data_IF_070020425542
#
_entry.id   IF_070020425542
#
_cell.length_a   1.000
_cell.length_b   1.000
_cell.length_c   1.000
_cell.angle_alpha   90.00
_cell.angle_beta   90.00
_cell.angle_gamma   90.00
#
_symmetry.space_group_name_H-M   'P 1'
#
loop_
_entity.id
_entity.type
_entity.pdbx_description
1 polymer ?
#
# COMPACT_ATOMS: atom_id res chain seq x y z
N UNK A 1 4.94 21.00 -4.43
CA UNK A 1 5.55 19.99 -4.07
C UNK A 1 6.86 20.41 -4.45
N UNK A 2 8.26 20.08 -3.88
CA UNK A 2 9.20 20.20 -3.84
C UNK A 2 9.92 18.80 -4.99
N UNK A 3 9.69 19.28 -6.10
CA UNK A 3 9.85 18.20 -7.14
C UNK A 3 11.40 18.25 -8.00
N UNK A 4 12.13 17.29 -8.05
CA UNK A 4 13.62 17.89 -8.85
C UNK A 4 13.29 16.24 -9.60
N UNK A 5 14.64 16.53 -10.54
CA UNK A 5 14.60 15.03 -11.40
C UNK A 5 15.72 14.32 -10.95
N UNK A 6 15.17 12.94 -10.80
CA UNK A 6 15.86 11.62 -10.02
C UNK A 6 17.09 11.17 -10.70
N UNK A 7 18.26 11.88 -10.55
CA UNK A 7 19.39 11.56 -11.94
C UNK A 7 20.59 11.08 -10.73
N UNK A 8 20.31 10.86 -9.81
CA UNK A 8 21.66 10.30 -8.89
C UNK A 8 22.73 12.08 -8.24
N UNK A 9 22.30 13.27 -8.73
CA UNK A 9 23.19 14.32 -8.79
C UNK A 9 22.91 15.41 -7.90
N UNK A 10 23.35 15.19 -6.93
CA UNK A 10 22.84 16.54 -6.03
C UNK A 10 23.60 17.90 -6.66
N UNK A 11 23.03 18.35 -7.52
CA UNK A 11 23.06 19.56 -8.06
C UNK A 11 22.27 20.69 -7.71
N UNK A 12 22.64 22.12 -8.19
CA UNK A 12 21.73 22.92 -7.88
C UNK A 12 19.94 22.99 -7.54
N UNK A 13 19.09 22.70 -8.94
CA UNK A 13 17.92 21.74 -8.91
C UNK A 13 17.89 21.26 -7.47
N UNK A 14 18.59 20.36 -6.89
CA UNK A 14 18.20 19.17 -5.87
C UNK A 14 18.60 19.99 -4.36
N UNK A 15 19.24 21.64 -4.34
CA UNK A 15 19.66 22.07 -3.28
C UNK A 15 18.41 22.78 -3.20
N UNK A 16 18.08 23.75 -4.12
CA UNK A 16 16.87 24.62 -4.17
C UNK A 16 15.87 23.68 -3.32
N UNK A 17 15.24 22.70 -4.30
CA UNK A 17 14.20 21.77 -4.00
C UNK A 17 14.06 21.31 -2.29
N UNK A 18 15.62 21.49 -1.70
CA UNK A 18 15.77 21.23 -0.37
C UNK A 18 15.40 22.02 0.92
N UNK A 19 16.03 23.60 0.27
CA UNK A 19 15.56 24.51 0.69
C UNK A 19 14.37 24.85 0.94
N UNK A 20 13.73 24.65 -0.42
CA UNK A 20 11.94 24.94 -0.19
C UNK A 20 11.49 23.85 0.87
N UNK A 21 11.93 22.28 1.22
CA UNK A 21 11.34 21.90 1.93
C UNK A 21 11.87 22.61 3.07
N UNK A 22 13.11 22.48 3.54
CA UNK A 22 13.53 23.28 4.70
C UNK A 22 12.02 23.98 5.16
N UNK A 23 12.12 25.23 4.50
CA UNK A 23 11.34 25.99 4.41
C UNK A 23 9.76 25.87 5.01
N UNK A 24 9.32 24.82 4.39
CA UNK A 24 8.18 24.32 4.14
C UNK A 24 7.95 23.85 6.06
N UNK A 25 8.95 22.77 6.14
CA UNK A 25 9.17 22.21 7.47
C UNK A 25 9.61 22.91 8.90
N UNK A 26 9.72 24.19 8.56
CA UNK A 26 9.88 24.97 9.23
C UNK A 26 11.82 24.80 9.89
N UNK A 27 12.05 24.40 9.32
CA UNK A 27 13.95 23.80 9.28
C UNK A 27 15.18 24.70 9.03
N UNK A 28 16.39 24.79 9.55
CA UNK A 28 17.12 25.87 9.00
C UNK A 28 17.81 25.88 7.79
N UNK A 29 16.96 27.10 6.74
CA UNK A 29 17.42 26.71 5.38
C UNK A 29 18.23 27.01 4.89
N UNK A 30 19.30 25.67 4.91
CA UNK A 30 20.58 25.51 4.31
C UNK A 30 21.02 25.23 3.14
N UNK A 31 20.11 24.46 2.46
CA UNK A 31 19.94 23.30 1.22
C UNK A 31 20.82 22.07 1.26
N UNK A 32 21.15 21.99 2.63
CA UNK A 32 21.79 20.81 3.30
C UNK A 32 21.03 19.45 3.63
N UNK A 33 21.06 18.16 3.21
CA UNK A 33 20.30 17.14 3.95
C UNK A 33 21.27 16.80 5.44
N UNK A 34 20.89 17.48 6.31
CA UNK A 34 21.81 17.06 7.59
C UNK A 34 20.37 16.10 8.18
N UNK A 35 20.85 15.57 9.36
CA UNK A 35 20.35 14.46 10.20
C UNK A 35 18.58 14.94 10.46
N UNK A 36 18.81 16.02 10.61
CA UNK A 36 16.97 16.85 11.28
C UNK A 36 16.28 16.79 9.74
N UNK A 37 16.65 17.43 9.11
CA UNK A 37 16.55 17.51 7.45
C UNK A 37 15.75 16.03 6.66
N UNK A 38 16.91 15.04 6.83
CA UNK A 38 16.55 13.64 6.68
C UNK A 38 15.61 12.90 7.62
N UNK A 39 15.44 13.36 8.63
CA UNK A 39 14.63 12.76 9.65
C UNK A 39 13.12 13.46 9.04
N UNK A 40 12.76 14.61 8.94
CA UNK A 40 11.89 15.06 8.25
C UNK A 40 11.55 14.82 7.09
N UNK A 41 12.40 14.74 6.06
CA UNK A 41 12.08 13.29 4.85
C UNK A 41 11.71 11.96 4.96
N UNK A 42 11.76 11.25 5.83
CA UNK A 42 11.70 10.42 6.00
C UNK A 42 10.50 10.04 7.07
N UNK A 43 10.06 11.11 7.42
CA UNK A 43 9.14 11.21 9.31
C UNK A 43 7.25 10.34 8.08
N UNK A 44 7.00 10.43 7.28
CA UNK A 44 5.92 9.61 6.66
C UNK A 44 5.69 8.32 6.82
N UNK A 45 7.24 7.54 6.17
CA UNK A 45 7.61 6.52 6.00
C UNK A 45 7.57 6.04 7.62
N UNK A 46 8.29 6.98 8.37
CA UNK A 46 8.29 6.02 10.05
C UNK A 46 6.95 6.53 10.60
N UNK A 47 6.13 7.52 10.16
CA UNK A 47 4.70 6.75 10.62
C UNK A 47 4.31 6.27 10.40
N UNK A 48 4.10 5.43 9.68
CA UNK A 48 3.18 4.15 8.71
C UNK A 48 3.76 2.76 9.30
N UNK A 49 5.07 2.96 9.86
CA UNK A 49 5.95 2.20 10.84
C UNK A 49 5.36 1.48 12.28
N UNK A 50 4.93 3.59 13.24
CA UNK A 50 4.43 2.95 14.24
C UNK A 50 3.65 1.81 14.48
N UNK A 51 3.83 1.30 15.53
CA UNK A 51 2.65 0.09 15.61
C UNK A 51 1.49 1.17 16.50
N UNK A 52 -0.16 0.49 15.62
CA UNK A 52 -1.40 1.27 16.49
C UNK A 52 -1.59 0.21 17.30
N UNK A 53 -2.40 0.92 18.63
CA UNK A 53 -2.68 -0.07 19.86
C UNK A 53 -3.85 -0.68 19.53
N UNK A 54 -3.35 -2.14 19.71
CA UNK A 54 -4.73 -2.56 19.48
C UNK A 54 -6.42 -2.70 19.96
N UNK A 55 -5.97 -2.32 21.12
CA UNK A 55 -7.13 -2.54 22.47
C UNK A 55 -8.00 -3.97 22.08
N UNK A 56 -8.96 -3.79 21.65
CA UNK A 56 -10.02 -5.37 21.35
C UNK A 56 -10.17 -5.46 19.86
N UNK A 57 -9.48 -5.01 18.95
CA UNK A 57 -9.28 -5.30 17.97
C UNK A 57 -9.32 -6.64 16.77
N UNK A 58 -9.76 -6.90 16.09
CA UNK A 58 -9.44 -7.95 15.44
C UNK A 58 -8.36 -7.69 14.40
N UNK A 59 -8.21 -8.65 13.64
CA UNK A 59 -6.89 -8.75 12.55
C UNK A 59 -7.48 -7.88 11.75
N UNK A 60 -8.88 -8.62 11.65
CA UNK A 60 -9.17 -7.71 9.95
C UNK A 60 -9.53 -5.63 10.44
N UNK A 61 -10.31 -5.50 11.76
CA UNK A 61 -10.09 -4.16 11.96
C UNK A 61 -8.96 -2.90 11.86
N UNK A 62 -7.41 -4.11 12.32
CA UNK A 62 -6.29 -3.32 12.44
C UNK A 62 -5.75 -3.62 10.93
N UNK A 63 -6.30 -4.85 9.92
CA UNK A 63 -5.59 -4.84 8.57
C UNK A 63 -6.47 -3.09 7.93
N UNK A 64 -7.36 -2.64 7.90
CA UNK A 64 -7.94 -1.66 7.97
C UNK A 64 -7.60 -0.41 8.71
N UNK A 65 -7.00 -0.44 9.92
CA UNK A 65 -6.32 0.68 11.06
C UNK A 65 -5.18 1.19 10.09
N UNK A 66 -4.23 -0.30 9.80
CA UNK A 66 -2.71 -0.01 9.20
C UNK A 66 -3.36 0.74 7.73
N UNK A 67 -3.78 0.12 6.87
CA UNK A 67 -4.31 0.54 5.85
C UNK A 67 -4.91 2.30 5.73
N UNK A 68 -5.77 2.45 6.62
CA UNK A 68 -5.82 3.80 6.70
C UNK A 68 -4.61 4.64 7.46
N UNK A 69 -4.07 4.40 7.89
CA UNK A 69 -2.66 5.32 8.32
C UNK A 69 -1.70 5.22 7.22
N UNK A 70 -1.49 4.11 6.23
CA UNK A 70 -0.54 4.22 5.06
C UNK A 70 -1.19 4.71 4.02
N UNK A 71 -2.90 5.07 3.51
CA UNK A 71 -3.44 5.81 3.29
C UNK A 71 -3.19 7.67 3.50
N UNK A 72 -3.01 7.66 4.78
CA UNK A 72 -3.12 9.34 5.45
C UNK A 72 -1.58 10.06 4.99
N UNK A 73 -0.68 9.11 4.52
CA UNK A 73 0.98 9.38 4.06
C UNK A 73 0.95 9.48 2.79
N UNK A 74 -0.60 9.25 2.11
CA UNK A 74 -0.43 9.72 0.71
C UNK A 74 1.02 8.94 -0.07
N UNK A 75 0.99 7.24 0.30
CA UNK A 75 2.28 6.83 -0.76
C UNK A 75 2.48 6.92 -2.35
N UNK A 76 3.09 7.18 -2.81
CA UNK A 76 3.95 8.08 -4.39
C UNK A 76 5.11 7.11 -4.89
N UNK A 77 4.80 6.81 -6.15
CA UNK A 77 6.33 6.31 -6.53
C UNK A 77 6.91 7.72 -7.10
N UNK A 78 8.16 7.64 -6.98
CA UNK A 78 9.06 8.70 -6.83
C UNK A 78 10.18 7.90 -7.50
N UNK A 79 10.71 8.86 -8.98
CA UNK A 79 12.48 8.56 -9.34
C UNK A 79 11.78 7.71 -10.55
N UNK A 80 10.60 6.72 -11.27
CA UNK A 80 9.97 5.82 -12.14
C UNK A 80 9.13 5.63 -11.72
N UNK A 81 8.75 4.41 -12.79
CA UNK A 81 7.41 3.17 -12.54
C UNK A 81 7.91 2.23 -12.07
N UNK A 82 7.05 2.14 -10.51
CA UNK A 82 7.08 0.89 -9.29
C UNK A 82 8.54 1.45 -8.69
N UNK A 83 9.31 2.23 -8.66
CA UNK A 83 9.85 3.37 -8.06
C UNK A 83 9.81 3.94 -6.78
N UNK A 84 11.05 4.06 -5.76
CA UNK A 84 11.05 4.85 -4.90
C UNK A 84 10.71 4.22 -3.36
N UNK A 85 10.66 5.36 -2.22
CA UNK A 85 11.36 4.98 -0.93
C UNK A 85 9.92 3.90 -0.41
N UNK A 86 8.88 4.42 -0.83
CA UNK A 86 7.27 3.61 -0.76
C UNK A 86 7.50 2.07 -1.34
N UNK A 87 7.90 2.12 -2.70
CA UNK A 87 7.93 0.76 -3.21
C UNK A 87 8.95 -0.29 -2.53
N UNK A 88 10.22 0.78 -1.88
CA UNK A 88 11.14 -0.39 -1.34
C UNK A 88 10.52 -0.68 -0.19
N UNK A 89 9.86 0.02 0.69
CA UNK A 89 8.99 -0.59 1.68
C UNK A 89 8.18 -1.91 1.88
N UNK A 90 7.76 -1.60 0.62
CA UNK A 90 6.61 -2.60 0.34
C UNK A 90 7.31 -4.08 0.01
N UNK A 91 8.07 -3.83 -0.72
CA UNK A 91 8.52 -4.40 -1.94
C UNK A 91 10.09 -4.79 -1.47
N UNK A 92 10.39 -4.90 0.05
CA UNK A 92 11.34 -5.65 0.87
C UNK A 92 13.01 -5.16 -0.32
N UNK A 93 13.33 -3.63 -0.56
CA UNK A 93 13.91 -2.98 -1.26
C UNK A 93 14.16 -3.26 -2.66
N UNK A 94 12.85 -4.08 -3.25
CA UNK A 94 13.20 -3.88 -4.48
C UNK A 94 12.61 -3.08 -5.24
N UNK A 95 12.75 -2.51 -6.42
CA UNK A 95 12.05 -1.20 -7.15
C UNK A 95 12.11 -1.23 -9.08
N UNK A 96 11.59 -0.85 -9.68
CA UNK A 96 11.60 -0.39 -10.84
C UNK A 96 10.41 -1.56 -11.40
N UNK A 97 10.33 -1.30 -12.95
CA UNK A 97 9.25 -1.69 -13.70
C UNK A 97 8.37 -2.85 -13.77
N UNK A 98 9.32 -4.06 -13.21
CA UNK A 98 9.09 -5.75 -12.55
C UNK A 98 8.62 -5.84 -11.60
N UNK A 99 8.48 -4.48 -10.98
CA UNK A 99 7.90 -5.15 -9.79
C UNK A 99 6.67 -4.35 -9.35
N UNK A 100 5.26 -4.71 -9.86
CA UNK A 100 4.26 -4.22 -9.46
C UNK A 100 4.26 -4.02 -7.93
N UNK A 101 3.89 -3.23 -7.21
CA UNK A 101 3.92 -3.43 -5.75
C UNK A 101 2.75 -3.73 -4.88
N UNK A 102 1.32 -3.75 -5.57
CA UNK A 102 -0.12 -4.26 -5.39
C UNK A 102 -0.30 -4.80 -3.79
N UNK A 103 0.62 -6.30 -3.96
CA UNK A 103 0.46 -6.99 -3.55
C UNK A 103 1.74 -7.31 -2.35
N UNK A 104 2.67 -6.34 -2.81
CA UNK A 104 3.49 -6.06 -1.66
C UNK A 104 3.02 -5.02 -0.26
N UNK A 105 2.08 -3.96 -0.78
CA UNK A 105 1.56 -3.27 0.12
C UNK A 105 0.54 -3.76 0.49
N UNK A 106 0.01 -4.96 0.23
CA UNK A 106 -1.49 -5.55 1.21
C UNK A 106 -0.94 -6.45 2.06
N UNK A 107 0.45 -7.30 1.41
CA UNK A 107 1.42 -8.08 2.33
C UNK A 107 2.08 -7.42 3.68
N UNK A 108 1.88 -6.11 3.33
CA UNK A 108 2.97 -5.53 4.57
C UNK A 108 2.31 -5.07 5.90
N UNK A 109 1.00 -4.42 4.97
CA UNK A 109 0.22 -3.87 5.65
C UNK A 109 -1.04 -5.08 7.26
N UNK A 110 -0.88 -6.11 6.31
CA UNK A 110 -1.65 -7.74 7.20
C UNK A 110 -0.62 -8.08 7.90
N UNK A 111 0.72 -7.68 7.79
CA UNK A 111 1.50 -7.69 8.12
C UNK A 111 1.93 -7.43 9.90
N UNK A 112 1.61 -6.32 9.57
CA UNK A 112 2.42 -5.09 10.76
C UNK A 112 0.72 -5.32 11.26
N UNK A 113 -0.61 -6.10 10.89
CA UNK A 113 -1.82 -6.09 11.92
C UNK A 113 -1.57 -7.68 12.91
N UNK A 114 -0.89 -8.07 12.19
CA UNK A 114 -0.50 -9.90 12.86
C UNK A 114 0.47 -9.54 14.00
N UNK A 115 1.66 -8.86 13.38
CA UNK A 115 2.63 -8.66 14.45
C UNK A 115 2.10 -7.61 15.49
N UNK A 116 1.46 -6.50 15.48
CA UNK A 116 0.41 -6.06 16.78
C UNK A 116 -0.13 -6.70 17.23
N UNK A 117 -0.92 -7.80 16.67
CA UNK A 117 -1.51 -8.87 17.81
C UNK A 117 -0.74 -10.35 17.86
N UNK A 118 0.44 -10.34 17.63
CA UNK A 118 1.68 -11.41 17.96
C UNK A 118 0.77 -12.96 17.10
N UNK A 119 0.25 -12.66 15.83
CA UNK A 119 0.05 -13.90 15.19
C UNK A 119 0.53 -14.00 14.50
N UNK A 120 0.57 -15.36 13.51
CA UNK A 120 0.92 -15.64 12.71
C UNK A 120 -0.07 -15.06 11.32
N UNK A 121 1.05 -15.08 10.09
CA UNK A 121 0.18 -14.29 9.15
C UNK A 121 -0.57 -15.73 8.17
N UNK A 122 -1.78 -15.13 8.02
CA UNK A 122 -2.10 -16.69 6.86
C UNK A 122 -1.56 -16.85 6.13
N UNK A 123 -1.12 -16.36 5.24
CA UNK A 123 -0.74 -16.73 4.30
C UNK A 123 1.02 -15.98 4.54
N UNK A 124 1.95 -16.93 3.37
CA UNK A 124 3.13 -16.13 3.00
C UNK A 124 3.68 -15.07 2.82
N UNK A 125 4.34 -14.09 3.07
CA UNK A 125 4.74 -12.95 2.66
C UNK A 125 4.79 -12.94 0.97
N UNK A 126 3.87 -11.94 0.41
CA UNK A 126 4.42 -12.25 -1.40
C UNK A 126 4.01 -10.87 -2.19
N UNK A 127 4.63 -10.99 -3.26
CA UNK A 127 5.00 -9.57 -4.02
C UNK A 127 4.29 -9.79 -5.36
N UNK A 128 3.30 -10.93 -5.56
CA UNK A 128 2.71 -11.22 -6.73
C UNK A 128 1.04 -12.09 -6.21
N UNK A 129 0.21 -11.36 -6.91
CA UNK A 129 -1.04 -11.50 -6.71
C UNK A 129 -1.56 -13.45 -7.29
N UNK A 130 -0.67 -13.53 -8.04
CA UNK A 130 -1.04 -15.12 -8.09
C UNK A 130 -0.51 -16.23 -7.25
N UNK A 131 0.70 -15.89 -6.36
CA UNK A 131 1.01 -16.41 -5.28
C UNK A 131 0.32 -16.04 -3.96
N UNK A 132 -0.62 -15.19 -3.66
CA UNK A 132 -1.36 -15.04 -2.28
C UNK A 132 -2.93 -15.70 -3.21
N UNK A 133 -3.22 -15.71 -4.48
CA UNK A 133 -4.49 -16.57 -4.86
C UNK A 133 -4.29 -17.85 -4.56
N UNK A 134 -2.89 -18.41 -4.81
CA UNK A 134 -2.58 -20.04 -5.08
C UNK A 134 -2.52 -20.35 -3.02
N UNK A 135 -2.25 -19.08 -2.57
CA UNK A 135 -1.76 -19.91 -0.86
C UNK A 135 -3.26 -19.84 -0.34
N UNK A 136 -4.30 -18.90 -0.58
CA UNK A 136 -5.25 -18.93 -0.17
C UNK A 136 -6.24 -19.65 -0.82
N UNK A 137 -6.05 -19.85 -1.43
CA UNK A 137 -7.25 -21.40 -2.78
C UNK A 137 -6.08 -22.75 -1.70
N UNK A 138 -4.83 -22.81 -1.49
CA UNK A 138 -4.38 -23.97 -0.76
C UNK A 138 -4.75 -24.09 0.59
N UNK A 139 -5.19 -23.27 1.34
CA UNK A 139 -5.98 -23.04 2.89
C UNK A 139 -7.25 -22.89 2.79
N UNK A 140 -7.75 -22.96 1.55
CA UNK A 140 -9.63 -23.20 1.67
C UNK A 140 -9.80 -21.81 1.77
N UNK A 141 -9.16 -20.40 1.66
CA UNK A 141 -9.95 -19.34 2.40
C UNK A 141 -10.11 -17.87 1.09
N UNK A 142 -10.40 -18.63 -0.36
CA UNK A 142 -10.47 -17.64 -1.43
C UNK A 142 -11.53 -18.16 -1.46
N UNK A 143 -12.86 -16.61 -1.46
CA UNK A 143 -13.91 -16.67 -2.13
C UNK A 143 -13.81 -16.60 -3.15
N UNK A 144 -15.55 -16.91 -3.85
CA UNK A 144 -15.48 -17.05 -5.06
C UNK A 144 -17.54 -15.81 -4.93
N UNK A 145 -17.15 -14.68 -5.16
CA UNK A 145 -18.53 -13.55 -4.84
C UNK A 145 -19.26 -13.77 -6.08
N UNK A 146 -19.60 -14.68 -6.45
CA UNK A 146 -20.61 -14.47 -7.93
C UNK A 146 -22.23 -14.36 -7.86
N UNK A 147 -22.35 -13.98 -6.83
CA UNK A 147 -24.10 -14.14 -6.49
C UNK A 147 -23.93 -12.92 -4.70
N UNK A 148 -25.24 -12.49 -4.87
CA UNK A 148 -25.34 -11.59 -3.75
C UNK A 148 -24.96 -12.05 -2.67
N UNK A 149 -25.69 -13.68 -1.98
CA UNK A 149 -25.50 -14.42 -1.27
C UNK A 149 -24.52 -14.77 -0.54
N UNK A 150 -23.33 -14.80 -1.78
CA UNK A 150 -21.63 -15.16 -1.38
C UNK A 150 -21.46 -13.70 -0.79
N UNK A 151 -21.54 -12.52 -1.01
CA UNK A 151 -21.33 -11.41 -0.30
C UNK A 151 -21.17 -11.15 1.07
N UNK A 152 -22.40 -12.04 1.69
CA UNK A 152 -22.61 -12.24 3.11
C UNK A 152 -21.29 -12.24 3.86
N UNK A 153 -20.68 -12.90 3.28
CA UNK A 153 -19.03 -13.46 3.75
C UNK A 153 -17.76 -12.66 3.66
N UNK A 154 -18.12 -11.55 3.14
CA UNK A 154 -17.29 -10.87 2.50
C UNK A 154 -17.17 -9.58 3.68
N UNK A 155 -15.88 -9.08 4.38
CA UNK A 155 -16.22 -8.69 5.75
C UNK A 155 -14.46 -7.40 4.98
N UNK A 156 -14.82 -6.16 6.04
CA UNK A 156 -13.73 -5.01 6.08
C UNK A 156 -12.45 -6.33 6.45
N UNK A 157 -10.99 -5.83 6.07
CA UNK A 157 -10.38 -6.07 6.46
C UNK A 157 -9.96 -7.61 5.62
N UNK A 158 -10.73 -7.80 4.58
CA UNK A 158 -10.51 -8.93 3.85
C UNK A 158 -9.80 -8.30 2.24
N UNK A 159 -8.93 -8.96 1.99
CA UNK A 159 -8.30 -8.71 0.62
C UNK A 159 -8.64 -9.07 -0.42
N UNK A 160 -9.03 -8.77 -1.45
CA UNK A 160 -9.40 -8.82 -2.84
C UNK A 160 -8.80 -8.86 -3.91
N UNK A 161 -9.26 -9.64 -4.93
CA UNK A 161 -8.50 -10.13 -5.70
C UNK A 161 -9.01 -9.74 -6.99
N UNK A 162 -8.72 -8.95 -7.98
CA UNK A 162 -8.88 -8.53 -9.42
C UNK A 162 -8.76 -9.82 -10.63
N UNK A 163 -9.36 -10.24 -10.91
CA UNK A 163 -9.12 -10.57 -12.13
C UNK A 163 -8.83 -10.80 -13.62
N UNK A 164 -7.51 -11.42 -13.86
CA UNK A 164 -6.82 -11.50 -15.28
C UNK A 164 -7.70 -12.40 -16.33
N UNK A 165 -7.56 -13.72 -15.69
CA UNK A 165 -8.05 -14.84 -16.71
C UNK A 165 -8.77 -15.89 -15.72
N UNK A 166 -8.99 -16.64 -16.13
CA UNK A 166 -9.51 -17.93 -15.51
C UNK A 166 -9.05 -18.47 -14.24
N UNK A 167 -7.60 -18.25 -14.04
CA UNK A 167 -6.20 -18.87 -13.69
C UNK A 167 -5.40 -17.80 -12.93
N UNK A 168 -5.27 -16.81 -13.39
CA UNK A 168 -4.67 -15.61 -12.54
C UNK A 168 -5.15 -14.43 -12.41
N UNK A 169 -4.47 -13.83 -11.74
CA UNK A 169 -4.88 -12.13 -11.04
C UNK A 169 -3.36 -10.83 -11.40
N UNK A 170 -4.39 -9.76 -11.18
CA UNK A 170 -3.65 -8.56 -11.96
C UNK A 170 -3.82 -7.31 -11.18
N UNK A 171 -4.87 -7.70 -9.86
CA UNK A 171 -4.52 -6.91 -8.98
C UNK A 171 -5.02 -7.06 -7.70
N UNK A 172 -4.71 -6.39 -6.52
CA UNK A 172 -4.90 -6.83 -5.09
C UNK A 172 -5.19 -5.32 -4.08
N UNK A 173 -5.85 -5.69 -3.45
CA UNK A 173 -6.18 -4.55 -2.38
C UNK A 173 -6.96 -4.88 -0.95
N UNK A 174 -7.38 -4.26 -0.20
CA UNK A 174 -7.75 -4.22 1.10
C UNK A 174 -9.16 -3.92 1.19
N UNK A 175 -10.13 -4.23 1.28
CA UNK A 175 -11.74 -4.09 1.61
C UNK A 175 -11.66 -3.47 3.18
N UNK A 176 -12.27 -2.06 2.35
CA UNK A 176 -12.26 -0.93 3.76
C UNK A 176 -13.80 -1.17 4.28
N UNK A 177 -14.96 -1.29 3.41
CA UNK A 177 -16.26 -1.66 3.77
C UNK A 177 -17.02 -1.87 2.62
N UNK A 178 -18.12 -3.00 3.03
CA UNK A 178 -18.84 -3.25 1.85
C UNK A 178 -20.16 -2.60 2.02
N UNK A 179 -21.03 -2.14 0.70
CA UNK A 179 -22.00 -1.72 1.07
C UNK A 179 -22.79 -1.70 -0.04
N UNK A 180 -24.18 -2.45 -0.43
CA UNK A 180 -25.15 -2.52 -1.72
C UNK A 180 -23.93 -2.93 -2.80
N UNK A 181 -23.10 -4.45 -2.35
CA UNK A 181 -22.37 -4.83 -3.84
C UNK A 181 -21.70 -3.78 -4.18
N UNK A 182 -21.37 -3.19 -3.45
CA UNK A 182 -19.91 -2.11 -3.77
C UNK A 182 -18.80 -2.34 -2.35
N UNK A 183 -17.39 -2.55 -2.73
CA UNK A 183 -16.66 -2.49 -2.00
C UNK A 183 -16.10 -1.25 -1.99
N UNK A 184 -15.58 -0.76 -0.82
CA UNK A 184 -14.70 0.43 -0.68
C UNK A 184 -13.13 0.14 -0.05
N UNK A 185 -12.37 0.17 -0.91
CA UNK A 185 -11.18 -0.50 -0.75
C UNK A 185 -10.08 0.48 -0.55
N UNK A 186 -8.74 0.14 0.02
CA UNK A 186 -7.52 0.98 -0.24
C UNK A 186 -6.52 -0.07 -0.68
N UNK A 187 -5.71 0.59 -1.57
CA UNK A 187 -4.86 0.15 -2.51
C UNK A 187 -3.88 0.45 -3.06
N UNK A 188 -2.86 -0.40 -3.02
CA UNK A 188 -1.19 0.14 -3.63
C UNK A 188 -1.02 -0.13 -4.92
N UNK A 189 -0.36 0.96 -5.82
CA UNK A 189 0.18 0.56 -7.29
C UNK A 189 -1.24 0.69 -8.29
N UNK A 190 -2.01 2.03 -7.62
CA UNK A 190 -3.08 1.94 -8.13
C UNK A 190 -3.14 3.62 -8.49
N UNK A 191 -4.11 3.98 -9.14
CA UNK A 191 -4.48 5.61 -9.30
C UNK A 191 -6.18 5.80 -9.41
N UNK A 192 -6.21 7.28 -9.32
CA UNK A 192 -8.18 7.19 -9.32
C UNK A 192 -8.60 6.98 -10.41
N UNK A 193 -7.87 7.34 -12.45
CA UNK A 193 -8.79 6.52 -12.97
C UNK A 193 -8.72 5.02 -13.12
N UNK A 194 -8.31 4.03 -12.49
CA UNK A 194 -8.68 3.10 -12.14
C UNK A 194 -7.27 1.71 -12.60
N UNK A 195 -6.41 2.44 -13.24
CA UNK A 195 -5.49 1.49 -13.84
C UNK A 195 -4.84 0.76 -12.42
N UNK A 196 -4.51 -0.93 -13.21
CA UNK A 196 -4.18 -1.52 -12.14
C UNK A 196 -2.73 -1.42 -12.31
N UNK A 197 -2.30 -0.37 -13.19
CA UNK A 197 -0.62 0.08 -12.63
C UNK A 197 -0.85 1.02 -12.56
N UNK A 198 -1.04 1.86 -11.19
CA UNK A 198 -0.79 3.35 -10.87
C UNK A 198 -0.03 3.41 -10.39
N UNK A 199 0.81 4.56 -9.86
CA UNK A 199 1.51 5.21 -9.20
C UNK A 199 1.47 5.82 -7.54
N UNK A 200 0.30 5.24 -7.17
CA UNK A 200 0.25 5.96 -5.44
C UNK A 200 -0.49 4.61 -4.38
N UNK A 201 -1.16 4.78 -3.00
CA UNK A 201 -1.96 4.44 -2.50
C UNK A 201 -3.19 5.04 -2.55
N UNK A 202 -4.32 4.68 -2.86
CA UNK A 202 -5.58 5.27 -2.40
C UNK A 202 -6.88 4.73 -2.35
N UNK A 203 -8.00 5.34 -2.01
CA UNK A 203 -9.23 5.03 -1.81
C UNK A 203 -10.11 4.41 -3.04
N UNK A 204 -10.38 3.24 -3.60
CA UNK A 204 -11.28 3.20 -4.77
C UNK A 204 -12.52 2.05 -4.59
N UNK A 205 -13.29 2.79 -5.34
CA UNK A 205 -14.76 1.69 -5.33
C UNK A 205 -14.57 0.62 -6.57
N UNK A 206 -15.09 -0.31 -5.93
CA UNK A 206 -15.48 -1.85 -6.69
C UNK A 206 -16.82 -2.34 -7.01
N UNK A 207 -17.03 -3.07 -7.59
CA UNK A 207 -17.99 -4.27 -7.93
C UNK A 207 -17.90 -5.41 -6.90
N UNK A 208 -18.83 -5.59 -6.08
CA UNK A 208 -17.86 -6.74 -5.02
C UNK A 208 -18.24 -8.02 -6.00
N UNK A 209 -18.74 -8.13 -6.91
CA UNK A 209 -19.10 -9.40 -7.73
C UNK A 209 -18.32 -9.87 -8.87
N UNK A 210 -17.78 -11.08 -9.04
CA UNK A 210 -16.82 -11.41 -9.76
C UNK A 210 -17.51 -11.93 -10.78
N UNK A 211 -17.16 -11.21 -12.07
CA UNK A 211 -17.27 -11.45 -13.59
C UNK A 211 -16.93 -12.28 -14.50
#
# INVERSE_FOLDING_TARGET
GCSTVVDGIFGPATEVAVEKFQGQHKLKVSGVVDSTTQTALLSPIAAVQLPISPGSQSLAELTVAYARQHLAQHPIEIGGQNCGPWVRLYMSGKEGAEWPWCAGFATWVLRQACRTLKVAMPHPYAFGCDSLASAAQSAKRLLRTKTAADLAAVQPGFLFLVRKTKTSWEHIGIVEDIQNQVLTTIEGNTNDSGSAEGFEVCRRTRSALDK
#
